data_IF_266138377615
#
_entry.id   IF_266138377615
#
_cell.length_a   1.000
_cell.length_b   1.000
_cell.length_c   1.000
_cell.angle_alpha   90.00
_cell.angle_beta   90.00
_cell.angle_gamma   90.00
#
_symmetry.space_group_name_H-M   'P 1'
#
loop_
_entity.id
_entity.type
_entity.pdbx_description
1 polymer ?
#
# COMPACT_ATOMS: atom_id res chain seq x y z
N UNK A 1 3.01 18.68 -20.09
CA UNK A 1 3.48 17.95 -19.11
C UNK A 1 2.61 18.33 -17.85
N UNK A 2 2.39 17.37 -17.09
CA UNK A 2 1.97 17.71 -15.92
C UNK A 2 2.49 17.01 -14.44
N UNK A 3 2.75 18.07 -13.26
CA UNK A 3 3.68 17.12 -12.40
C UNK A 3 2.83 17.73 -11.05
N UNK A 4 3.42 17.26 -9.92
CA UNK A 4 2.41 17.95 -8.56
C UNK A 4 3.95 17.34 -7.69
N UNK A 5 4.06 17.72 -6.79
CA UNK A 5 4.89 17.68 -5.58
C UNK A 5 4.16 18.36 -4.30
N UNK A 6 4.26 17.53 -3.06
CA UNK A 6 3.36 17.40 -1.64
C UNK A 6 4.69 17.32 -0.55
N UNK A 7 4.58 18.02 0.14
CA UNK A 7 5.21 17.88 1.35
C UNK A 7 4.28 17.91 2.64
N UNK A 8 4.48 17.25 3.43
CA UNK A 8 3.69 16.91 4.39
C UNK A 8 4.54 16.59 5.90
N UNK A 9 3.46 16.94 7.01
CA UNK A 9 3.70 16.95 8.35
C UNK A 9 2.67 17.09 8.98
N UNK A 10 2.53 15.47 9.70
CA UNK A 10 1.08 15.18 10.37
C UNK A 10 1.85 14.76 11.55
N UNK A 11 1.34 15.73 12.48
CA UNK A 11 1.52 15.54 14.28
C UNK A 11 0.29 14.56 14.92
N UNK A 12 0.35 13.53 14.75
CA UNK A 12 -0.86 13.00 15.92
C UNK A 12 0.22 12.67 17.66
N UNK A 13 -1.38 13.44 18.44
CA UNK A 13 -0.43 13.32 19.68
C UNK A 13 -1.58 12.80 20.28
N UNK A 14 -1.58 11.98 21.79
CA UNK A 14 -2.59 11.12 22.55
C UNK A 14 -3.15 9.85 21.60
N UNK A 15 -1.94 9.28 20.76
CA UNK A 15 -2.60 8.08 20.28
C UNK A 15 -3.01 7.13 20.84
N UNK A 16 -4.35 6.77 20.07
CA UNK A 16 -4.85 5.62 21.43
C UNK A 16 -4.51 4.55 20.95
N UNK A 17 -3.96 3.88 22.12
CA UNK A 17 -3.33 2.21 22.44
C UNK A 17 -4.79 1.59 23.13
N UNK A 18 -4.38 0.31 22.85
CA UNK A 18 -5.70 -0.49 23.27
C UNK A 18 -4.86 -1.47 24.68
N UNK A 19 -5.13 -1.16 25.87
CA UNK A 19 -5.11 -2.44 27.20
C UNK A 19 -5.73 -3.27 26.88
N UNK A 20 -5.52 -4.56 27.20
CA UNK A 20 -6.52 -5.90 27.17
C UNK A 20 -6.05 -6.13 28.47
N UNK A 21 -7.01 -6.36 29.47
CA UNK A 21 -6.75 -7.38 30.95
C UNK A 21 -7.28 -8.26 30.47
N UNK A 22 -6.36 -9.12 31.01
CA UNK A 22 -6.82 -10.69 31.46
C UNK A 22 -7.60 -11.28 32.36
N UNK A 23 -8.28 -12.21 32.04
CA UNK A 23 -8.15 -12.77 33.13
C UNK A 23 -7.35 -13.79 34.37
N UNK A 24 -7.18 -13.72 35.63
CA UNK A 24 -6.33 -14.32 36.32
C UNK A 24 -5.71 -14.94 35.99
N UNK A 25 -5.92 -16.56 35.19
CA UNK A 25 -5.28 -17.32 34.54
C UNK A 25 -4.64 -17.26 32.90
N UNK A 26 -4.69 -15.84 32.82
CA UNK A 26 -4.50 -15.44 31.48
C UNK A 26 -4.68 -16.25 29.76
N UNK A 27 -5.82 -16.76 30.34
CA UNK A 27 -6.64 -17.26 28.96
C UNK A 27 -7.45 -16.74 28.45
N UNK A 28 -8.42 -15.69 29.00
CA UNK A 28 -9.57 -15.22 27.92
C UNK A 28 -9.31 -13.18 28.39
N UNK A 29 -9.24 -12.13 27.62
CA UNK A 29 -9.25 -11.09 27.82
C UNK A 29 -10.96 -10.79 28.16
N UNK A 30 -11.04 -10.40 29.35
CA UNK A 30 -12.18 -9.89 30.21
C UNK A 30 -12.68 -8.78 29.58
N UNK A 31 -11.74 -7.90 29.49
CA UNK A 31 -12.26 -6.04 28.71
C UNK A 31 -11.18 -5.53 28.28
N UNK A 32 -11.04 -4.70 27.42
CA UNK A 32 -10.15 -4.03 26.58
C UNK A 32 -10.57 -2.41 27.20
N UNK A 33 -9.83 -1.90 26.90
CA UNK A 33 -9.86 -0.42 27.31
C UNK A 33 -8.97 0.49 26.58
N UNK A 34 -8.73 2.03 25.90
CA UNK A 34 -8.23 2.78 25.41
C UNK A 34 -7.43 3.98 26.44
N UNK A 35 -5.98 3.84 25.68
CA UNK A 35 -5.27 4.45 26.48
C UNK A 35 -4.67 5.48 25.70
N UNK A 36 -4.19 6.69 26.35
CA UNK A 36 -3.35 7.05 25.38
C UNK A 36 -1.84 6.85 25.38
N UNK A 37 -1.00 6.71 24.13
CA UNK A 37 0.26 5.88 24.25
C UNK A 37 0.99 6.90 23.55
N UNK A 38 0.73 8.17 23.26
CA UNK A 38 1.99 9.09 23.01
C UNK A 38 2.01 9.78 21.65
N UNK A 39 3.02 10.04 21.11
CA UNK A 39 2.83 11.25 19.38
C UNK A 39 3.61 10.01 19.20
N UNK A 40 2.80 10.42 17.09
CA UNK A 40 3.65 9.99 16.48
C UNK A 40 3.48 10.94 14.91
N UNK A 41 4.46 11.07 14.63
CA UNK A 41 4.77 12.29 14.27
C UNK A 41 5.19 11.50 12.39
N UNK A 42 4.69 12.07 11.64
CA UNK A 42 4.02 11.56 10.03
C UNK A 42 4.80 12.56 8.64
N UNK A 43 5.86 12.22 8.49
CA UNK A 43 6.59 13.52 7.61
C UNK A 43 6.80 12.64 6.37
N UNK A 44 6.86 13.66 5.53
CA UNK A 44 6.73 13.01 3.97
C UNK A 44 6.63 13.73 2.64
N UNK A 45 7.31 13.57 1.74
CA UNK A 45 7.45 14.06 0.54
C UNK A 45 6.61 12.88 -0.70
N UNK A 46 5.67 13.61 -1.48
CA UNK A 46 4.82 12.65 -2.56
C UNK A 46 4.95 13.53 -3.58
N UNK A 47 5.65 12.63 -4.27
CA UNK A 47 5.78 13.74 -6.13
C UNK A 47 4.97 12.81 -7.59
N UNK A 48 4.42 13.47 -7.97
CA UNK A 48 3.78 12.43 -9.80
C UNK A 48 4.12 13.38 -10.70
N UNK A 49 4.79 12.70 -12.12
CA UNK A 49 4.97 13.55 -13.00
C UNK A 49 4.08 12.23 -14.18
N UNK A 50 3.50 13.39 -14.86
CA UNK A 50 3.02 12.61 -16.15
C UNK A 50 3.24 13.43 -17.47
N UNK A 51 3.99 12.61 -18.31
CA UNK A 51 4.55 13.21 -20.08
C UNK A 51 3.17 12.85 -21.09
N UNK A 52 2.99 13.81 -22.00
CA UNK A 52 2.48 13.61 -23.25
C UNK A 52 3.52 13.21 -23.74
N UNK A 53 4.57 12.10 -23.88
CA UNK A 53 5.89 11.44 -24.63
C UNK A 53 5.40 11.93 -26.28
N UNK A 54 3.98 11.10 -26.23
CA UNK A 54 3.55 11.39 -28.11
C UNK A 54 2.20 11.89 -28.20
N UNK A 55 1.96 12.68 -28.80
CA UNK A 55 0.41 12.41 -28.95
C UNK A 55 0.36 13.00 -30.41
N UNK A 56 -0.58 12.18 -31.10
CA UNK A 56 -0.78 12.87 -32.22
C UNK A 56 -2.54 12.66 -33.12
N UNK A 57 -3.09 14.12 -33.12
CA UNK A 57 -4.40 13.54 -33.83
C UNK A 57 -4.72 12.87 -35.83
N UNK A 58 -3.29 12.33 -36.24
CA UNK A 58 -3.71 12.46 -37.42
C UNK A 58 -2.88 11.04 -37.57
N UNK A 59 -1.84 10.57 -36.39
CA UNK A 59 -1.13 9.16 -36.71
C UNK A 59 -2.17 7.99 -36.45
N UNK A 60 -1.43 6.74 -36.25
CA UNK A 60 -2.22 5.79 -35.80
C UNK A 60 -1.36 5.03 -34.08
N UNK A 61 -0.58 5.90 -34.03
CA UNK A 61 -0.98 6.06 -32.17
C UNK A 61 -1.41 7.26 -31.97
N UNK A 62 -2.29 6.84 -30.82
CA UNK A 62 -3.09 8.54 -30.51
C UNK A 62 -2.12 9.00 -28.62
N UNK A 63 -1.29 8.19 -28.29
CA UNK A 63 -0.90 8.90 -27.59
C UNK A 63 0.15 7.74 -26.42
N UNK A 64 0.86 8.23 -26.07
CA UNK A 64 1.65 7.31 -25.37
C UNK A 64 1.92 8.56 -23.98
N UNK A 65 2.10 7.74 -23.18
CA UNK A 65 2.10 8.96 -21.79
C UNK A 65 1.98 7.47 -20.64
N UNK A 66 3.70 8.45 -20.29
CA UNK A 66 4.30 7.62 -19.53
C UNK A 66 4.45 8.31 -18.37
N UNK A 67 4.12 7.73 -16.65
CA UNK A 67 3.92 8.76 -15.41
C UNK A 67 5.27 7.77 -14.51
N UNK A 68 5.35 8.55 -13.23
CA UNK A 68 5.89 7.90 -12.56
C UNK A 68 5.59 8.45 -11.30
N UNK A 69 5.18 7.65 -10.31
CA UNK A 69 4.82 8.81 -8.74
C UNK A 69 5.89 7.92 -7.65
N UNK A 70 5.81 8.76 -6.71
CA UNK A 70 7.64 8.82 -5.72
C UNK A 70 6.83 8.94 -4.45
N UNK A 71 6.79 8.29 -3.31
CA UNK A 71 6.69 8.76 -1.73
C UNK A 71 7.61 8.17 -1.35
N UNK A 72 8.23 9.36 -0.56
CA UNK A 72 8.99 9.19 1.17
C UNK A 72 8.44 9.45 1.97
N UNK A 73 8.52 8.34 2.41
CA UNK A 73 8.25 8.39 4.25
C UNK A 73 9.11 8.45 5.56
N UNK A 74 9.01 9.33 6.17
CA UNK A 74 10.18 9.46 7.22
C UNK A 74 9.15 9.49 8.60
N UNK A 75 7.92 7.94 8.62
CA UNK A 75 7.13 8.07 10.36
C UNK A 75 7.74 7.67 11.36
N UNK A 76 7.75 8.63 12.34
CA UNK A 76 8.48 8.34 13.51
C UNK A 76 7.54 8.11 14.90
N UNK A 77 7.76 7.19 15.69
CA UNK A 77 7.12 7.52 17.12
C UNK A 77 8.59 8.38 17.69
N UNK A 78 7.68 9.66 18.04
CA UNK A 78 7.95 10.56 19.13
C UNK A 78 8.36 10.26 20.57
N UNK A 79 7.23 10.08 21.49
CA UNK A 79 7.07 9.67 23.26
C UNK A 79 6.13 8.88 23.16
N UNK A 80 6.15 7.35 22.29
CA UNK A 80 5.03 6.30 22.02
C UNK A 80 5.21 5.24 23.13
N UNK A 81 4.36 5.14 24.13
CA UNK A 81 4.31 4.22 25.28
C UNK A 81 3.54 3.26 24.74
N UNK A 82 3.47 1.99 24.79
CA UNK A 82 2.60 0.56 25.33
C UNK A 82 2.52 0.43 26.26
N UNK A 83 0.70 -0.03 26.73
CA UNK A 83 1.12 -0.29 28.02
C UNK A 83 0.31 -1.30 27.98
N UNK A 84 0.69 -2.82 28.80
CA UNK A 84 -0.37 -4.23 28.64
C UNK A 84 -0.04 -4.82 30.23
N UNK A 85 -1.19 -5.52 30.34
CA UNK A 85 -0.96 -6.12 31.70
C UNK A 85 -0.24 -7.16 31.61
N UNK A 86 0.49 -7.37 32.69
CA UNK A 86 1.39 -8.49 32.52
C UNK A 86 1.62 -8.92 34.29
N UNK A 87 2.43 -9.96 34.82
CA UNK A 87 3.00 -10.19 36.18
C UNK A 87 4.26 -9.64 36.36
N UNK A 88 4.27 -9.07 37.28
CA UNK A 88 5.44 -8.42 38.11
C UNK A 88 6.72 -9.43 38.19
N UNK A 89 7.37 -9.24 39.03
CA UNK A 89 8.82 -10.08 39.81
C UNK A 89 7.92 -11.00 40.59
N UNK A 90 7.03 -10.58 41.83
CA UNK A 90 6.00 -11.29 42.44
C UNK A 90 5.01 -11.96 41.92
N UNK A 91 4.90 -12.15 40.62
CA UNK A 91 3.60 -12.47 40.18
C UNK A 91 2.20 -12.07 40.30
N UNK A 92 2.32 -10.78 40.85
CA UNK A 92 1.20 -9.94 40.72
C UNK A 92 0.71 -9.29 39.52
N UNK A 93 -0.79 -8.73 39.09
CA UNK A 93 -0.50 -8.32 37.58
C UNK A 93 -0.46 -6.73 38.15
N UNK A 94 0.34 -6.27 36.87
CA UNK A 94 0.97 -5.48 37.29
C UNK A 94 1.04 -4.31 35.73
N UNK A 95 0.78 -3.06 36.04
CA UNK A 95 1.08 -1.90 34.26
C UNK A 95 2.50 -2.33 33.97
N UNK A 96 2.96 -3.11 32.83
CA UNK A 96 4.33 -3.34 31.86
C UNK A 96 3.94 -1.89 31.04
N UNK A 97 5.06 -0.94 30.67
CA UNK A 97 5.15 -0.25 30.17
C UNK A 97 6.50 -0.34 29.54
N UNK A 98 6.05 -0.55 28.08
CA UNK A 98 7.24 -0.61 26.79
C UNK A 98 7.37 0.57 26.04
N UNK A 99 8.62 1.49 26.16
CA UNK A 99 8.89 1.67 25.64
C UNK A 99 8.98 1.84 23.74
N UNK A 100 8.51 2.65 22.59
CA UNK A 100 8.80 2.71 21.54
C UNK A 100 9.82 3.93 20.70
N UNK A 101 9.70 4.65 21.07
CA UNK A 101 9.96 6.26 21.12
C UNK A 101 11.05 6.32 19.99
N UNK A 102 11.19 6.64 19.06
CA UNK A 102 12.65 7.26 18.28
C UNK A 102 12.68 6.06 17.13
N UNK A 103 11.72 4.74 17.37
CA UNK A 103 11.22 3.90 16.28
C UNK A 103 10.83 4.38 15.17
N UNK A 104 11.12 3.52 14.02
CA UNK A 104 10.08 3.58 12.63
C UNK A 104 8.59 3.44 12.82
N UNK A 105 7.51 4.07 12.54
CA UNK A 105 5.82 3.83 12.57
C UNK A 105 6.14 2.51 11.77
N UNK A 106 4.92 1.62 12.39
CA UNK A 106 5.34 -0.20 12.07
C UNK A 106 4.35 -0.19 10.91
N UNK A 107 4.56 -1.05 9.82
CA UNK A 107 3.48 -0.68 8.64
C UNK A 107 3.71 0.01 7.85
N UNK A 108 4.98 1.24 7.60
CA UNK A 108 5.22 2.12 6.56
C UNK A 108 5.93 1.79 5.94
N UNK A 109 5.93 1.71 4.60
CA UNK A 109 7.37 1.40 3.78
C UNK A 109 8.42 2.99 3.70
N UNK A 110 9.21 3.20 4.16
CA UNK A 110 10.06 4.32 3.61
C UNK A 110 10.27 4.69 2.49
N UNK A 111 10.06 4.13 1.44
CA UNK A 111 10.02 4.16 -0.23
C UNK A 111 8.41 3.63 -0.76
N UNK A 112 8.00 4.35 -1.80
CA UNK A 112 6.86 3.61 -2.21
C UNK A 112 7.25 4.38 -3.87
N UNK A 113 7.39 2.97 -5.17
CA UNK A 113 7.58 4.33 -6.43
C UNK A 113 6.07 3.34 -7.29
N UNK A 114 6.25 3.76 -8.67
CA UNK A 114 5.35 3.66 -9.36
C UNK A 114 5.62 4.18 -10.78
N UNK A 115 6.44 3.37 -11.81
CA UNK A 115 6.44 3.88 -13.07
C UNK A 115 5.22 3.21 -14.20
N UNK A 116 5.32 4.02 -14.86
CA UNK A 116 4.12 2.73 -15.94
C UNK A 116 3.97 4.14 -17.20
N UNK A 117 3.44 3.66 -17.99
CA UNK A 117 3.45 4.11 -19.43
C UNK A 117 1.91 3.44 -19.90
N UNK A 118 0.88 4.69 -20.60
CA UNK A 118 -0.37 3.81 -21.14
C UNK A 118 -0.02 4.51 -22.43
N UNK A 119 -0.45 3.72 -23.29
CA UNK A 119 -1.05 4.15 -24.84
C UNK A 119 -2.53 3.82 -25.34
N UNK A 120 -2.41 4.64 -26.32
CA UNK A 120 -4.04 4.50 -27.10
C UNK A 120 -3.11 4.46 -28.91
N UNK A 121 -4.26 3.88 -29.53
CA UNK A 121 -3.88 3.84 -31.27
C UNK A 121 -5.54 4.46 -31.32
N UNK A 122 -5.34 4.96 -32.36
CA UNK A 122 -6.95 5.31 -33.47
C UNK A 122 -7.71 3.93 -33.93
N UNK A 123 -6.89 2.92 -34.07
CA UNK A 123 -7.80 1.41 -34.31
C UNK A 123 -8.46 1.29 -33.14
N UNK A 124 -8.60 1.57 -31.82
CA UNK A 124 -8.95 1.45 -30.73
C UNK A 124 -8.16 0.65 -29.66
N UNK A 125 -7.19 0.01 -30.11
CA UNK A 125 -6.20 -0.89 -29.00
C UNK A 125 -5.70 0.31 -28.17
N UNK A 126 -5.24 -0.03 -26.85
CA UNK A 126 -5.06 0.51 -25.81
C UNK A 126 -4.44 0.00 -24.82
N UNK A 127 -3.43 0.05 -24.04
CA UNK A 127 -2.97 -0.46 -22.88
C UNK A 127 -2.34 0.46 -22.05
N UNK A 128 -2.05 -0.28 -20.87
CA UNK A 128 -0.88 0.03 -19.88
C UNK A 128 0.45 -1.27 -19.21
N UNK A 129 1.61 -0.63 -18.76
CA UNK A 129 2.28 -1.52 -17.96
C UNK A 129 2.81 -0.14 -16.79
N UNK A 130 3.53 -1.63 -15.76
CA UNK A 130 3.64 -0.61 -14.88
C UNK A 130 4.19 -1.53 -13.71
N UNK A 131 5.18 -0.71 -13.15
CA UNK A 131 6.40 -1.34 -12.51
C UNK A 131 5.88 -0.41 -10.92
N UNK A 132 5.53 -1.30 -9.64
CA UNK A 132 5.45 -0.69 -8.95
C UNK A 132 6.65 -1.08 -7.69
N UNK A 133 7.07 -0.20 -6.83
CA UNK A 133 8.20 -1.19 -6.07
C UNK A 133 7.56 -0.83 -4.47
N UNK A 134 7.80 -1.64 -3.67
CA UNK A 134 7.45 -1.14 -1.79
C UNK A 134 8.68 -2.00 -1.72
N UNK A 135 9.27 -0.53 -0.78
CA UNK A 135 10.42 -0.79 0.57
C UNK A 135 10.52 -1.61 1.47
N UNK A 136 11.13 -1.87 2.06
CA UNK A 136 10.87 -3.11 3.65
C UNK A 136 10.38 -2.37 4.60
N UNK A 137 9.61 -2.67 5.62
CA UNK A 137 8.62 -1.83 6.60
C UNK A 137 9.09 -2.54 8.22
N UNK A 138 9.41 -2.12 8.57
CA UNK A 138 9.32 -2.55 10.14
C UNK A 138 7.47 -3.25 10.27
N UNK A 139 6.97 -4.24 10.95
CA UNK A 139 5.99 -4.57 11.24
C UNK A 139 5.51 -4.97 12.52
N UNK A 140 6.54 -4.52 13.40
CA UNK A 140 6.39 -4.72 15.16
C UNK A 140 6.94 -3.44 15.35
N UNK A 141 6.54 -2.66 16.17
CA UNK A 141 6.32 -1.46 16.80
C UNK A 141 8.11 -1.20 17.81
N UNK A 142 8.69 -2.22 17.49
CA UNK A 142 10.01 -2.13 18.21
C UNK A 142 11.30 -2.38 17.34
N UNK A 143 10.41 -2.47 15.59
CA UNK A 143 11.75 -2.29 14.79
C UNK A 143 12.61 -3.64 14.34
N UNK A 144 12.23 -4.61 15.13
CA UNK A 144 12.60 -5.72 15.09
C UNK A 144 12.35 -6.47 14.14
N UNK A 145 11.39 -7.00 13.73
CA UNK A 145 10.67 -7.80 12.49
C UNK A 145 10.34 -6.86 11.06
N UNK A 146 10.95 -6.95 10.01
CA UNK A 146 10.89 -6.39 8.98
C UNK A 146 10.32 -7.29 7.74
N UNK A 147 9.89 -6.61 7.03
CA UNK A 147 9.48 -7.37 5.60
C UNK A 147 10.15 -7.30 4.34
N UNK A 148 10.87 -8.54 3.55
CA UNK A 148 11.59 -7.91 2.06
C UNK A 148 10.83 -7.18 1.50
N UNK A 149 11.51 -6.11 0.97
CA UNK A 149 11.25 -5.09 -0.32
C UNK A 149 10.46 -6.49 -1.59
N UNK A 150 9.67 -5.52 -2.04
CA UNK A 150 9.39 -6.21 -3.47
C UNK A 150 8.97 -5.34 -4.16
N UNK A 151 8.79 -6.00 -5.82
CA UNK A 151 8.45 -4.95 -7.32
C UNK A 151 7.80 -5.86 -8.09
N UNK A 152 6.48 -5.19 -8.42
CA UNK A 152 5.28 -5.76 -9.18
C UNK A 152 5.23 -5.37 -10.58
N UNK A 153 5.40 -5.95 -11.43
CA UNK A 153 4.99 -5.75 -13.04
C UNK A 153 3.92 -6.50 -13.32
N UNK A 154 2.99 -5.42 -13.49
CA UNK A 154 1.49 -5.41 -14.28
C UNK A 154 1.09 -4.53 -15.60
N UNK A 155 0.34 -5.63 -16.34
CA UNK A 155 -0.06 -4.72 -17.16
C UNK A 155 -1.23 -5.39 -17.81
N UNK A 156 -1.96 -4.67 -18.95
CA UNK A 156 -3.26 -4.71 -19.44
C UNK A 156 -3.38 -4.40 -20.83
N UNK A 157 -3.75 -5.07 -22.00
CA UNK A 157 -4.18 -4.54 -23.24
C UNK A 157 -5.80 -5.22 -23.35
N UNK A 158 -6.25 -3.45 -24.11
CA UNK A 158 -7.20 -3.82 -24.87
C UNK A 158 -7.80 -3.13 -26.12
N UNK A 159 -8.75 -3.45 -26.35
CA UNK A 159 -9.65 -2.82 -27.69
C UNK A 159 -10.66 -2.47 -27.49
N UNK A 160 -11.20 -1.11 -27.80
CA UNK A 160 -12.23 -0.11 -28.37
C UNK A 160 -12.66 -0.18 -29.03
N UNK A 161 -13.83 -0.39 -29.55
CA UNK A 161 -14.60 0.26 -30.88
C UNK A 161 -16.14 0.17 -30.53
N UNK A 162 -16.55 1.12 -31.21
CA UNK A 162 -18.28 1.94 -31.54
C UNK A 162 -18.84 0.43 -32.66
N UNK A 163 -19.36 -0.55 -32.63
CA UNK A 163 -20.28 -1.28 -32.81
C UNK A 163 -21.33 -0.59 -33.94
N UNK A 164 -21.85 0.21 -33.43
CA UNK A 164 -22.79 1.21 -34.12
C UNK A 164 -23.05 2.50 -33.36
N UNK A 165 -24.42 3.10 -33.79
CA UNK A 165 -24.44 4.39 -33.05
C UNK A 165 -24.78 4.64 -31.64
N UNK A 166 -25.25 2.98 -31.13
CA UNK A 166 -26.35 3.03 -29.99
C UNK A 166 -24.82 1.77 -28.94
N UNK A 167 -23.92 1.43 -29.77
CA UNK A 167 -23.00 0.44 -28.58
C UNK A 167 -21.45 0.55 -29.05
N UNK A 168 -20.91 0.44 -27.73
CA UNK A 168 -19.61 0.35 -27.70
C UNK A 168 -19.42 -0.64 -27.21
N UNK A 169 -17.81 -1.27 -27.71
CA UNK A 169 -17.65 -2.53 -27.26
C UNK A 169 -16.15 -2.39 -26.78
N UNK A 170 -15.77 -2.71 -25.65
CA UNK A 170 -14.40 -2.86 -24.67
C UNK A 170 -13.93 -4.04 -24.64
N UNK A 171 -13.16 -4.91 -24.84
CA UNK A 171 -12.64 -6.34 -25.03
C UNK A 171 -11.48 -5.73 -24.51
N UNK A 172 -10.52 -6.51 -23.24
CA UNK A 172 -9.68 -6.56 -22.67
C UNK A 172 -9.00 -7.49 -21.81
N UNK A 173 -7.57 -8.18 -21.60
CA UNK A 173 -7.12 -9.34 -20.71
C UNK A 173 -5.85 -8.66 -20.48
N UNK A 174 -5.15 -8.81 -18.85
CA UNK A 174 -3.71 -8.38 -18.53
C UNK A 174 -3.70 -9.28 -17.46
N UNK A 175 -2.42 -9.17 -17.05
CA UNK A 175 -1.85 -10.09 -16.14
C UNK A 175 -1.06 -8.92 -15.03
N UNK A 176 -1.75 -9.60 -13.67
CA UNK A 176 -0.59 -8.89 -12.34
C UNK A 176 0.32 -9.53 -12.02
N UNK A 177 1.24 -9.19 -11.44
CA UNK A 177 2.63 -10.27 -10.54
C UNK A 177 2.86 -10.73 -11.77
N UNK A 178 3.84 -10.32 -13.09
CA UNK A 178 4.08 -10.69 -14.16
C UNK A 178 5.21 -11.72 -14.22
N UNK A 179 5.82 -10.87 -13.25
CA UNK A 179 7.62 -11.62 -13.04
C UNK A 179 7.19 -12.49 -11.64
N UNK A 180 6.03 -13.14 -11.31
CA UNK A 180 5.53 -13.79 -10.27
C UNK A 180 6.68 -13.75 -8.86
N UNK A 181 6.81 -12.51 -8.98
CA UNK A 181 7.84 -11.90 -7.27
C UNK A 181 6.69 -12.38 -6.06
N UNK A 182 7.46 -12.90 -5.30
CA UNK A 182 6.84 -13.49 -3.75
C UNK A 182 6.93 -12.13 -2.77
N UNK A 183 5.46 -11.89 -2.55
CA UNK A 183 5.08 -10.65 -1.96
C UNK A 183 4.30 -11.28 -0.88
N UNK A 184 4.11 -10.33 0.35
CA UNK A 184 2.77 -10.36 0.96
C UNK A 184 1.72 -9.39 0.65
N UNK A 185 0.51 -9.89 0.59
CA UNK A 185 -1.00 -9.35 0.18
C UNK A 185 -1.36 -8.44 1.55
N UNK A 186 -1.03 -9.02 2.63
CA UNK A 186 -1.41 -8.43 3.54
C UNK A 186 -0.10 -8.42 4.41
N UNK A 187 -0.09 -7.72 5.69
CA UNK A 187 0.99 -7.96 7.09
C UNK A 187 0.19 -7.14 7.89
N UNK A 188 0.04 -8.04 8.95
CA UNK A 188 -0.62 -7.64 10.60
C UNK A 188 0.19 -7.22 11.58
N UNK A 189 0.16 -6.22 11.27
CA UNK A 189 1.02 -5.18 12.81
C UNK A 189 1.05 -5.78 14.23
N UNK A 190 2.42 -5.73 14.40
CA UNK A 190 2.63 -6.15 15.72
C UNK A 190 1.57 -7.34 16.55
N UNK A 191 1.49 -8.54 15.55
CA UNK A 191 0.79 -9.70 15.85
C UNK A 191 1.88 -10.74 14.80
N UNK A 192 2.26 -11.73 16.31
CA UNK A 192 3.53 -13.02 16.02
C UNK A 192 2.73 -13.74 16.72
N UNK A 193 3.06 -15.17 16.41
CA UNK A 193 3.70 -15.74 15.44
C UNK A 193 1.99 -15.18 14.27
N UNK A 194 2.38 -15.48 12.79
CA UNK A 194 1.77 -15.63 11.45
C UNK A 194 1.12 -13.57 11.49
N UNK A 195 2.05 -13.36 10.95
CA UNK A 195 2.16 -11.71 10.63
C UNK A 195 1.49 -11.22 8.95
N UNK A 196 1.47 -12.78 8.27
CA UNK A 196 0.84 -11.91 6.85
C UNK A 196 -0.04 -12.72 6.57
N UNK A 197 -0.61 -12.85 5.17
CA UNK A 197 -1.50 -12.98 4.27
C UNK A 197 -0.65 -12.84 3.11
N UNK A 198 0.07 -14.18 2.86
CA UNK A 198 0.35 -14.78 1.47
C UNK A 198 0.05 -14.12 0.21
N UNK A 199 0.59 -13.26 -0.89
CA UNK A 199 0.03 -13.22 -2.53
C UNK A 199 0.29 -14.33 -3.32
N UNK A 200 -0.50 -14.44 -4.26
CA UNK A 200 -0.33 -15.21 -5.52
C UNK A 200 1.42 -15.17 -5.59
N UNK A 201 2.43 -16.50 -5.59
CA UNK A 201 3.30 -16.58 -5.99
C UNK A 201 3.54 -16.85 -7.50
N UNK A 202 2.62 -17.09 -8.30
CA UNK A 202 2.60 -17.08 -9.43
C UNK A 202 1.60 -15.77 -10.03
N UNK A 203 1.74 -15.60 -11.68
CA UNK A 203 0.88 -14.44 -12.72
C UNK A 203 -0.10 -14.67 -12.50
N UNK A 204 -1.14 -13.51 -12.34
CA UNK A 204 -2.28 -13.44 -12.23
C UNK A 204 -2.68 -12.88 -13.61
N UNK A 205 -3.82 -13.84 -14.13
CA UNK A 205 -4.14 -13.06 -15.22
C UNK A 205 -5.87 -13.14 -15.16
N UNK A 206 -6.47 -11.93 -15.90
CA UNK A 206 -7.87 -11.34 -16.04
C UNK A 206 -7.69 -10.85 -17.32
N UNK A 207 -9.93 -10.70 -17.74
CA UNK A 207 -10.16 -10.49 -18.46
C UNK A 207 -11.65 -9.81 -18.53
N UNK A 208 -12.40 -9.13 -19.53
CA UNK A 208 -13.23 -8.76 -19.67
C UNK A 208 -13.91 -8.16 -20.49
N UNK A 209 -15.06 -8.41 -21.07
CA UNK A 209 -16.09 -7.35 -22.32
C UNK A 209 -17.03 -6.57 -21.44
N UNK A 210 -17.19 -5.09 -22.22
CA UNK A 210 -18.16 -4.64 -21.52
C UNK A 210 -18.59 -3.38 -23.28
N UNK A 211 -20.02 -3.96 -23.14
CA UNK A 211 -20.89 -3.59 -24.14
C UNK A 211 -21.89 -2.11 -23.20
N UNK A 212 -21.58 -1.49 -24.07
CA UNK A 212 -21.90 -0.08 -23.38
C UNK A 212 -23.07 0.57 -24.46
N UNK A 213 -24.24 1.08 -23.98
CA UNK A 213 -25.81 1.51 -24.79
C UNK A 213 -25.41 2.89 -24.81
N UNK A 214 -25.71 3.57 -25.74
CA UNK A 214 -25.74 5.07 -25.92
C UNK A 214 -27.43 5.25 -26.54
N UNK A 215 -28.20 6.05 -25.50
CA UNK A 215 -29.02 6.54 -26.51
C UNK A 215 -29.25 7.65 -27.53
#
# INVERSE_FOLDING_TARGET
MYFEVTAFNALFTDKMTTVAVPNPANTVTLYSYIVNGGTVNNKGIEALVKVNAYQSQNGVIKYIRPFVNFTYSNFKYEDFRFQSIGKDVNKKDSLIITDFSGNAVAGVPPVTANIGVDFATKLGLYGNASLSYRDAMPFTSDGKNITESYSLVNAKIGFRRELSKHFDLDIFAGANNITSEKYYYMVFLNQLPDAYIPAPNEINYFGGVNLKYNF
#
